data_IF_007797684999
#
_entry.id   IF_007797684999
#
_cell.length_a   1.000
_cell.length_b   1.000
_cell.length_c   1.000
_cell.angle_alpha   90.00
_cell.angle_beta   90.00
_cell.angle_gamma   90.00
#
_symmetry.space_group_name_H-M   'P 1'
#
loop_
_entity.id
_entity.type
_entity.pdbx_description
1 polymer ?
#
# COMPACT_ATOMS: atom_id res chain seq x y z
N UNK A 1 5.91 12.54 15.62
CA UNK A 1 4.70 11.31 15.33
C UNK A 1 5.63 10.08 15.69
N UNK A 2 4.68 8.98 16.40
CA UNK A 2 5.15 7.97 16.67
C UNK A 2 5.21 7.04 15.29
N UNK A 3 6.77 6.60 15.05
CA UNK A 3 7.19 5.99 13.95
C UNK A 3 6.34 4.11 14.16
N UNK A 4 5.39 3.98 14.99
CA UNK A 4 4.99 2.65 14.97
C UNK A 4 3.78 3.05 14.51
N UNK A 5 2.85 4.35 15.02
CA UNK A 5 2.05 4.37 14.04
C UNK A 5 2.28 4.93 12.75
N UNK A 6 3.23 5.30 12.23
CA UNK A 6 3.30 5.74 10.82
C UNK A 6 3.71 4.22 9.51
N UNK A 7 4.59 3.29 10.52
CA UNK A 7 4.23 1.86 10.19
C UNK A 7 3.18 1.13 10.18
N UNK A 8 1.93 1.59 11.22
CA UNK A 8 0.86 0.78 11.40
C UNK A 8 -0.44 1.22 10.42
N UNK A 9 -0.19 2.33 10.20
CA UNK A 9 -1.00 3.34 8.88
C UNK A 9 -0.27 2.92 7.49
N UNK A 10 1.08 2.54 7.23
CA UNK A 10 1.59 2.25 6.07
C UNK A 10 0.84 0.84 6.05
N UNK A 11 1.14 -0.09 6.64
CA UNK A 11 0.76 -1.45 6.67
C UNK A 11 -0.74 -1.44 6.36
N UNK A 12 -1.73 -1.10 7.10
CA UNK A 12 -2.96 -0.82 6.56
C UNK A 12 -3.34 -0.23 4.81
N UNK A 13 -2.99 0.88 4.77
CA UNK A 13 -2.89 0.93 3.49
C UNK A 13 -2.67 0.10 2.26
N UNK A 14 -1.70 -0.28 2.61
CA UNK A 14 -0.79 -1.33 1.74
C UNK A 14 -1.47 -2.62 1.68
N UNK A 15 -2.28 -3.43 2.94
CA UNK A 15 -3.47 -4.02 2.45
C UNK A 15 -4.54 -3.41 1.51
N UNK A 16 -5.21 -2.88 1.88
CA UNK A 16 -6.65 -1.72 1.38
C UNK A 16 -6.24 -1.89 -0.69
N UNK A 17 -4.83 -1.45 -0.80
CA UNK A 17 -4.54 -1.31 -2.26
C UNK A 17 -4.65 -2.70 -3.06
N UNK A 18 -3.72 -3.63 -1.93
CA UNK A 18 -3.44 -4.84 -2.62
C UNK A 18 -5.27 -6.00 -2.60
N UNK A 19 -6.29 -5.31 -1.92
CA UNK A 19 -8.00 -5.31 -1.75
C UNK A 19 -8.17 -5.02 -3.16
N UNK A 20 -8.19 -3.68 -3.41
CA UNK A 20 -8.54 -3.37 -5.19
C UNK A 20 -8.10 -3.88 -6.09
N UNK A 21 -6.32 -3.95 -6.05
CA UNK A 21 -5.84 -4.65 -7.24
C UNK A 21 -6.32 -6.23 -7.29
N UNK A 22 -6.46 -6.62 -6.22
CA UNK A 22 -7.19 -7.93 -6.48
C UNK A 22 -8.32 -8.04 -7.04
N UNK A 23 -9.18 -7.20 -6.24
CA UNK A 23 -10.60 -7.46 -7.05
C UNK A 23 -10.67 -7.01 -8.62
N UNK A 24 -9.74 -5.97 -8.88
CA UNK A 24 -10.02 -5.73 -10.47
C UNK A 24 -9.11 -6.33 -11.28
N UNK A 25 -8.50 -7.17 -11.05
CA UNK A 25 -7.34 -8.11 -11.78
C UNK A 25 -8.68 -9.47 -11.98
N UNK A 26 -9.12 -9.79 -10.79
CA UNK A 26 -9.77 -11.25 -11.09
C UNK A 26 -11.41 -11.22 -10.65
N UNK A 27 -12.02 -9.92 -10.85
CA UNK A 27 -13.31 -9.65 -10.64
C UNK A 27 -13.85 -9.28 -12.20
N UNK A 28 -15.19 -9.85 -12.22
CA UNK A 28 -15.84 -9.36 -13.38
C UNK A 28 -16.13 -8.19 -13.45
N UNK A 29 -15.87 -6.83 -14.77
CA UNK A 29 -16.29 -5.63 -14.65
C UNK A 29 -17.38 -5.45 -15.19
N UNK A 30 -18.29 -5.16 -14.03
CA UNK A 30 -19.56 -5.26 -14.58
C UNK A 30 -19.81 -3.35 -15.11
N UNK A 31 -19.10 -3.21 -16.19
CA UNK A 31 -19.00 -2.12 -17.18
C UNK A 31 -19.04 -2.06 -18.55
N UNK A 32 -19.48 -1.28 -19.17
CA UNK A 32 -19.40 -1.27 -20.88
C UNK A 32 -17.63 -1.05 -21.61
N UNK A 33 -17.96 -0.96 -22.85
CA UNK A 33 -16.82 -0.19 -23.48
C UNK A 33 -15.84 0.31 -22.52
N UNK A 34 -14.71 -0.05 -22.50
CA UNK A 34 -13.52 0.76 -21.52
C UNK A 34 -13.23 0.60 -20.21
N UNK A 35 -14.13 -0.17 -19.72
CA UNK A 35 -14.00 -0.45 -18.11
C UNK A 35 -12.48 -1.46 -17.85
N UNK A 36 -11.85 -2.44 -19.09
CA UNK A 36 -10.86 -2.80 -18.47
C UNK A 36 -9.88 -1.67 -18.92
N UNK A 37 -10.21 -0.74 -19.74
CA UNK A 37 -8.87 0.61 -19.27
C UNK A 37 -8.43 1.05 -18.07
N UNK A 38 -9.88 1.01 -17.64
CA UNK A 38 -10.07 2.18 -16.63
C UNK A 38 -9.40 1.40 -15.18
N UNK A 39 -9.55 0.11 -14.97
CA UNK A 39 -9.25 -0.85 -14.45
C UNK A 39 -7.87 -1.35 -14.32
N UNK A 40 -7.57 -1.58 -15.59
CA UNK A 40 -6.06 -1.29 -15.74
C UNK A 40 -5.31 -0.25 -15.30
N UNK A 41 -5.77 1.25 -15.14
CA UNK A 41 -4.89 2.81 -14.72
C UNK A 41 -4.91 2.56 -13.13
N UNK A 42 -6.25 2.28 -12.54
CA UNK A 42 -6.60 2.14 -10.98
C UNK A 42 -5.59 1.15 -10.67
N UNK A 43 -5.30 0.24 -11.00
CA UNK A 43 -4.01 -0.76 -10.73
C UNK A 43 -2.97 -0.24 -10.57
N UNK A 44 -2.74 0.43 -11.99
CA UNK A 44 -0.86 0.73 -11.82
C UNK A 44 -0.98 1.92 -10.92
N UNK A 45 -1.85 2.65 -10.47
CA UNK A 45 -1.92 3.91 -9.57
C UNK A 45 -1.74 3.06 -8.04
N UNK A 46 -2.56 2.30 -7.87
CA UNK A 46 -2.57 1.13 -6.52
C UNK A 46 -1.06 0.55 -6.37
N UNK A 47 -0.86 -0.07 -7.39
CA UNK A 47 1.04 -0.76 -7.37
C UNK A 47 1.83 0.44 -7.40
N UNK A 48 1.95 1.59 -8.26
CA UNK A 48 2.88 2.52 -7.70
C UNK A 48 2.66 3.46 -6.15
N UNK A 49 1.24 3.24 -5.54
CA UNK A 49 1.40 3.68 -4.11
C UNK A 49 1.52 2.69 -2.75
N UNK A 50 1.35 1.16 -3.73
CA UNK A 50 2.09 0.54 -2.87
C UNK A 50 3.37 0.18 -2.54
N UNK A 51 4.58 0.57 -3.30
CA UNK A 51 5.66 0.95 -3.48
C UNK A 51 5.82 1.64 -2.91
N UNK A 52 5.63 2.81 -2.75
CA UNK A 52 5.74 4.05 -1.97
C UNK A 52 5.40 3.65 -0.06
N UNK A 53 4.56 3.47 0.17
CA UNK A 53 4.16 3.06 1.32
C UNK A 53 5.04 2.16 1.74
N UNK A 54 5.43 1.09 0.89
CA UNK A 54 6.45 -0.23 1.28
C UNK A 54 7.82 1.02 1.36
N UNK A 55 7.92 1.45 1.17
CA UNK A 55 9.82 2.41 1.58
C UNK A 55 9.28 3.12 2.74
N UNK A 56 7.88 3.84 3.08
CA UNK A 56 7.39 4.32 4.28
C UNK A 56 7.31 3.51 5.08
N UNK A 57 7.04 2.16 5.31
CA UNK A 57 6.91 0.99 6.05
C UNK A 57 8.14 0.84 6.55
N UNK A 58 8.83 0.40 5.56
CA UNK A 58 10.86 0.12 6.36
C UNK A 58 11.69 0.69 6.56
N UNK A 59 11.05 2.36 6.19
CA UNK A 59 11.58 3.56 6.73
C UNK A 59 11.28 3.57 8.49
N UNK A 60 10.09 3.51 8.72
CA UNK A 60 9.58 3.62 9.99
C UNK A 60 9.76 2.33 10.73
N UNK A 61 10.15 1.14 10.46
CA UNK A 61 10.54 -0.01 10.92
C UNK A 61 11.75 -0.20 11.72
N UNK A 62 12.77 0.62 10.23
CA UNK A 62 14.27 1.09 10.90
C UNK A 62 14.57 2.21 11.65
N UNK A 63 13.69 2.93 12.00
CA UNK A 63 13.81 4.02 12.89
C UNK A 63 12.96 3.28 14.25
N UNK A 64 12.30 2.63 14.55
CA UNK A 64 11.90 2.15 15.73
C UNK A 64 12.79 0.93 15.89
N UNK A 65 13.64 0.36 15.48
CA UNK A 65 14.21 -0.55 15.58
C UNK A 65 15.72 0.41 16.20
N UNK A 66 16.33 1.28 15.22
CA UNK A 66 17.62 2.33 16.03
C UNK A 66 16.82 3.01 17.78
N UNK A 67 15.29 3.51 17.24
CA UNK A 67 15.36 3.86 18.63
C UNK A 67 14.99 3.16 20.15
N UNK A 68 14.76 1.91 19.88
CA UNK A 68 15.14 0.50 20.79
C UNK A 68 16.58 0.30 21.51
N UNK A 69 17.34 -0.17 20.49
CA UNK A 69 19.12 0.20 20.62
C UNK A 69 19.30 1.26 21.52
N UNK A 70 19.57 2.44 21.08
CA UNK A 70 19.40 3.50 21.94
C UNK A 70 18.89 4.07 22.92
N UNK A 71 18.29 2.93 23.52
CA UNK A 71 17.43 2.92 24.67
C UNK A 71 18.04 1.46 26.04
N UNK A 72 18.51 0.32 25.06
CA UNK A 72 19.43 -0.87 25.45
C UNK A 72 20.48 -0.40 25.80
#
# INVERSE_FOLDING_TARGET
MSHIKDAACARTNLHIFGAITSILEGGALCGGLGSDRVAARIIAMCQKEQQRLLATYDKAVAASQAAEERKS
#
